data_IF_375086892986
#
_entry.id   IF_375086892986
#
_cell.length_a   1.000
_cell.length_b   1.000
_cell.length_c   1.000
_cell.angle_alpha   90.00
_cell.angle_beta   90.00
_cell.angle_gamma   90.00
#
_symmetry.space_group_name_H-M   'P 1'
#
loop_
_entity.id
_entity.type
_entity.pdbx_description
1 polymer ?
#
# COMPACT_ATOMS: atom_id res chain seq x y z
N UNK A 1 8.63 -23.91 -9.10
CA UNK A 1 8.44 -22.73 -7.51
C UNK A 1 7.47 -21.81 -8.43
N UNK A 2 6.77 -21.88 -7.46
CA UNK A 2 5.58 -20.43 -7.67
C UNK A 2 6.28 -19.17 -7.60
N UNK A 3 5.14 -18.01 -8.59
CA UNK A 3 6.32 -16.56 -8.48
C UNK A 3 5.68 -15.89 -7.44
N UNK A 4 5.52 -16.74 -6.43
CA UNK A 4 4.75 -15.60 -4.62
C UNK A 4 6.30 -16.25 -4.17
N UNK A 5 6.65 -17.39 -4.51
CA UNK A 5 8.19 -18.18 -3.54
C UNK A 5 8.80 -17.32 -4.34
N UNK A 6 9.63 -17.20 -5.79
CA UNK A 6 10.44 -16.77 -6.54
C UNK A 6 10.47 -15.25 -6.26
N UNK A 7 9.49 -14.06 -5.81
CA UNK A 7 9.29 -13.07 -5.48
C UNK A 7 9.84 -12.82 -4.36
N UNK A 8 9.47 -13.73 -3.28
CA UNK A 8 9.48 -13.68 -1.95
C UNK A 8 11.29 -14.26 -1.53
N UNK A 9 11.62 -15.17 -2.17
CA UNK A 9 13.25 -15.25 -2.26
C UNK A 9 13.64 -13.89 -2.60
N UNK A 10 13.34 -13.31 -3.83
CA UNK A 10 13.85 -12.12 -4.34
C UNK A 10 14.05 -11.19 -3.08
N UNK A 11 13.07 -10.63 -2.35
CA UNK A 11 12.95 -9.92 -1.31
C UNK A 11 13.65 -10.03 -0.12
N UNK A 12 13.68 -11.47 -0.02
CA UNK A 12 14.67 -11.97 1.25
C UNK A 12 16.01 -11.61 1.20
N UNK A 13 16.36 -12.03 -0.35
CA UNK A 13 17.54 -11.91 -0.66
C UNK A 13 18.39 -9.99 -0.60
N UNK A 14 17.37 -9.11 -1.22
CA UNK A 14 17.54 -7.78 -1.40
C UNK A 14 17.31 -6.93 -0.09
N UNK A 15 16.73 -7.52 1.31
CA UNK A 15 15.99 -6.51 2.48
C UNK A 15 16.54 -7.81 3.23
N UNK A 16 17.26 -7.64 4.47
CA UNK A 16 17.97 -8.29 5.50
C UNK A 16 16.19 -8.79 6.53
N UNK A 17 15.91 -7.57 6.48
CA UNK A 17 14.65 -7.41 7.64
C UNK A 17 12.97 -7.96 7.32
N UNK A 18 13.47 -8.11 5.75
CA UNK A 18 12.29 -8.53 4.83
C UNK A 18 11.13 -9.82 6.32
N UNK A 19 11.17 -10.79 6.28
CA UNK A 19 11.07 -11.65 7.32
C UNK A 19 10.16 -11.17 9.05
N UNK A 20 10.85 -10.05 8.85
CA UNK A 20 11.08 -9.03 10.23
C UNK A 20 9.22 -8.36 10.04
N UNK A 21 9.21 -8.45 8.77
CA UNK A 21 7.83 -6.97 8.30
C UNK A 21 7.29 -8.25 7.53
N UNK A 22 7.37 -8.75 7.15
CA UNK A 22 6.32 -9.80 5.94
C UNK A 22 5.10 -10.75 6.36
N UNK A 23 3.96 -10.21 6.54
CA UNK A 23 2.55 -10.97 7.30
C UNK A 23 1.84 -11.77 5.83
N UNK A 24 1.61 -13.04 6.19
CA UNK A 24 0.98 -13.95 5.09
C UNK A 24 0.00 -13.53 5.88
N UNK A 25 -1.39 -13.28 4.39
CA UNK A 25 -2.85 -13.74 4.38
C UNK A 25 -3.18 -14.38 3.59
N UNK A 26 -3.95 -15.35 4.14
CA UNK A 26 -4.97 -16.15 3.49
C UNK A 26 -5.96 -15.78 3.34
N UNK A 27 -6.88 -15.01 3.94
CA UNK A 27 -8.58 -14.39 3.97
C UNK A 27 -8.54 -14.22 2.02
N UNK A 28 -9.76 -14.04 1.58
CA UNK A 28 -10.26 -13.87 0.23
C UNK A 28 -10.35 -12.15 0.62
N UNK A 29 -11.02 -11.86 1.50
CA UNK A 29 -11.57 -10.45 1.54
C UNK A 29 -10.60 -10.00 3.07
N UNK A 30 -9.73 -8.83 2.79
CA UNK A 30 -9.41 -7.92 3.86
C UNK A 30 -9.41 -6.71 4.06
N UNK A 31 -9.27 -5.88 4.89
CA UNK A 31 -8.92 -4.62 4.97
C UNK A 31 -7.58 -3.92 5.13
N UNK A 32 -6.78 -3.06 5.13
CA UNK A 32 -5.37 -2.33 5.18
C UNK A 32 -5.90 -0.91 5.60
N UNK A 33 -5.49 -0.66 6.94
CA UNK A 33 -5.50 0.80 7.64
C UNK A 33 -4.00 1.43 7.89
N UNK A 34 -4.35 2.65 7.82
CA UNK A 34 -2.79 3.50 8.47
C UNK A 34 -3.08 4.16 9.74
N UNK A 35 -2.02 3.89 10.64
CA UNK A 35 -2.32 4.27 11.98
C UNK A 35 -1.38 5.19 12.37
N UNK A 36 -1.95 6.40 12.91
CA UNK A 36 -0.51 7.64 12.94
C UNK A 36 0.11 7.34 14.36
N UNK A 37 -1.04 6.66 15.42
CA UNK A 37 -0.21 6.41 17.00
C UNK A 37 0.79 5.31 16.80
N UNK A 38 0.79 4.53 15.64
CA UNK A 38 1.90 3.82 15.65
C UNK A 38 3.23 4.55 14.07
N UNK A 39 3.07 5.53 14.39
CA UNK A 39 4.23 6.21 13.45
C UNK A 39 3.74 6.46 11.75
N UNK A 40 2.25 6.49 11.56
CA UNK A 40 2.02 6.42 10.09
C UNK A 40 2.29 4.83 9.39
N UNK A 41 2.36 3.90 9.84
CA UNK A 41 1.98 2.52 9.93
C UNK A 41 1.08 1.86 9.40
N UNK A 42 0.85 1.43 8.17
CA UNK A 42 0.03 0.21 7.39
C UNK A 42 -0.13 -1.16 8.37
N UNK A 43 -1.32 -1.34 8.40
CA UNK A 43 -2.02 -2.60 9.05
C UNK A 43 -2.63 -3.67 8.22
N UNK A 44 -2.84 -4.81 8.46
CA UNK A 44 -4.03 -5.79 8.26
C UNK A 44 -5.08 -5.53 9.26
N UNK A 45 -6.77 -5.19 9.14
CA UNK A 45 -7.13 -5.65 9.78
C UNK A 45 -7.46 -6.47 10.51
N UNK A 46 -7.67 -7.26 11.27
CA UNK A 46 -7.91 -9.05 12.08
C UNK A 46 -9.00 -9.00 12.32
N UNK A 47 -9.85 -8.42 12.80
CA UNK A 47 -11.43 -8.50 13.07
C UNK A 47 -11.90 -6.91 12.87
N UNK A 48 -13.20 -6.34 12.59
CA UNK A 48 -14.11 -5.13 12.59
C UNK A 48 -14.97 -5.38 13.84
N UNK A 49 -15.25 -4.49 14.49
CA UNK A 49 -16.66 -4.88 15.60
C UNK A 49 -17.46 -3.73 15.71
N UNK A 50 -18.48 -3.72 14.42
CA UNK A 50 -19.03 -2.42 13.99
C UNK A 50 -20.24 -1.96 15.15
N UNK A 51 -20.73 -2.38 15.92
CA UNK A 51 -21.25 -2.30 17.51
C UNK A 51 -20.30 -1.49 18.32
N UNK A 52 -19.48 -1.95 18.37
CA UNK A 52 -18.42 -1.54 19.83
C UNK A 52 -17.19 -0.30 19.24
N UNK A 53 -17.99 -0.11 17.52
CA UNK A 53 -16.55 0.85 16.94
C UNK A 53 -15.51 0.59 17.16
N UNK A 54 -14.82 -0.71 17.30
CA UNK A 54 -13.29 -1.31 17.28
C UNK A 54 -12.81 -2.27 16.13
N UNK A 55 -11.59 -2.19 16.25
CA UNK A 55 -10.91 -3.49 15.57
C UNK A 55 -9.80 -3.82 15.65
N UNK A 56 -9.51 -4.73 15.36
CA UNK A 56 -7.88 -5.17 16.13
C UNK A 56 -6.77 -5.53 14.75
N UNK A 57 -5.94 -5.04 15.31
CA UNK A 57 -4.82 -5.28 14.75
C UNK A 57 -3.60 -6.18 15.33
N UNK A 58 -2.69 -6.90 14.56
CA UNK A 58 -1.71 -7.65 14.84
C UNK A 58 -0.18 -6.76 14.97
N UNK A 59 0.07 -6.38 16.48
CA UNK A 59 0.93 -5.40 16.51
C UNK A 59 2.39 -6.23 17.50
N UNK A 60 3.49 -6.65 16.99
CA UNK A 60 4.53 -7.36 17.88
C UNK A 60 4.05 -9.00 18.19
N UNK A 61 2.88 -9.37 17.47
CA UNK A 61 2.44 -10.69 17.47
C UNK A 61 1.18 -10.77 18.33
N UNK A 62 1.09 -9.50 18.98
CA UNK A 62 -0.02 -9.73 20.06
C UNK A 62 -1.66 -8.83 19.02
N UNK A 63 -2.62 -9.00 19.62
CA UNK A 63 -3.30 -8.75 18.96
C UNK A 63 -4.13 -7.39 19.84
N UNK A 64 -4.12 -6.53 19.30
CA UNK A 64 -4.41 -5.13 19.78
C UNK A 64 -6.03 -4.10 19.41
N UNK A 65 -6.85 -4.03 20.30
CA UNK A 65 -7.96 -3.44 19.98
C UNK A 65 -7.70 -2.11 20.06
N UNK A 66 -8.31 -1.43 19.18
CA UNK A 66 -8.08 -0.16 18.50
C UNK A 66 -9.90 0.85 18.53
N UNK A 67 -10.18 1.71 19.05
CA UNK A 67 -11.49 2.45 19.28
C UNK A 67 -11.32 3.56 17.98
N UNK A 68 -12.37 4.11 17.78
CA UNK A 68 -13.06 5.11 16.94
C UNK A 68 -12.46 4.60 15.28
N UNK A 69 -13.10 2.91 15.16
CA UNK A 69 -12.94 2.57 13.81
C UNK A 69 -13.83 3.48 12.72
N UNK A 70 -13.26 3.48 11.50
CA UNK A 70 -13.34 4.63 10.68
C UNK A 70 -13.45 3.73 9.09
N UNK A 71 -14.66 3.47 9.13
CA UNK A 71 -14.63 2.67 7.65
C UNK A 71 -13.89 3.63 5.96
N UNK A 72 -14.48 4.59 6.41
CA UNK A 72 -13.85 5.46 5.77
C UNK A 72 -12.27 5.52 4.83
N UNK A 73 -11.46 4.64 5.97
CA UNK A 73 -9.82 5.06 5.92
C UNK A 73 -9.07 3.89 5.46
N UNK A 74 -9.81 2.63 4.68
CA UNK A 74 -9.58 1.46 4.42
C UNK A 74 -9.15 1.47 2.93
N UNK A 75 -7.92 0.51 3.06
CA UNK A 75 -8.42 -0.05 1.42
C UNK A 75 -8.30 -1.73 1.30
N UNK A 76 -9.44 -2.05 0.60
CA UNK A 76 -9.72 -3.65 0.71
C UNK A 76 -9.32 -4.26 -0.74
N UNK A 77 -8.96 -5.36 -0.03
CA UNK A 77 -8.59 -6.43 -1.00
C UNK A 77 -9.18 -7.61 -0.93
N UNK A 78 -9.61 -8.07 -2.02
CA UNK A 78 -10.33 -9.11 -2.37
C UNK A 78 -8.97 -10.62 -3.49
N UNK A 79 -8.90 -11.17 -2.79
CA UNK A 79 -8.04 -12.18 -3.39
C UNK A 79 -8.30 -13.52 -2.89
N UNK A 80 -8.63 -14.65 -3.82
CA UNK A 80 -8.63 -16.12 -3.90
C UNK A 80 -7.35 -16.74 -3.77
N UNK A 81 -6.34 -16.09 -3.07
CA UNK A 81 -5.04 -16.53 -3.22
C UNK A 81 -3.71 -16.14 -1.96
N UNK A 82 -2.97 -16.69 -2.06
CA UNK A 82 -1.94 -16.35 -0.72
C UNK A 82 -1.34 -14.85 -1.19
N UNK A 83 -1.46 -13.79 -0.50
CA UNK A 83 -1.33 -12.34 -0.35
C UNK A 83 0.00 -12.47 0.83
N UNK A 84 1.35 -11.87 0.52
CA UNK A 84 2.14 -11.49 1.02
C UNK A 84 1.96 -9.87 1.11
N UNK A 85 2.26 -9.36 2.42
CA UNK A 85 2.19 -7.54 2.77
C UNK A 85 2.77 -7.39 3.11
N UNK A 86 3.72 -6.38 3.41
CA UNK A 86 4.94 -5.53 3.98
C UNK A 86 4.36 -4.18 4.43
N UNK A 87 4.36 -3.43 5.29
CA UNK A 87 4.58 -1.97 5.46
C UNK A 87 5.81 -1.41 5.23
N UNK A 88 5.31 -0.41 4.16
CA UNK A 88 7.04 -0.13 3.88
C UNK A 88 7.21 0.85 4.65
N UNK A 89 6.54 2.37 5.40
CA UNK A 89 7.01 3.02 5.82
C UNK A 89 6.34 2.94 7.68
N UNK A 90 6.62 3.98 8.65
CA UNK A 90 6.41 3.49 9.93
C UNK A 90 7.31 2.81 10.58
N UNK A 91 6.99 2.91 11.92
CA UNK A 91 8.23 2.18 13.02
C UNK A 91 8.46 0.99 12.62
N UNK A 92 7.56 -0.08 12.01
CA UNK A 92 7.88 -0.93 11.59
C UNK A 92 8.04 -1.58 9.90
N UNK A 93 8.22 -0.94 9.52
CA UNK A 93 7.90 -0.59 8.10
C UNK A 93 9.53 -1.10 7.21
N UNK A 94 9.40 -1.97 5.96
CA UNK A 94 10.85 -2.01 5.75
C UNK A 94 12.08 -1.73 5.13
N UNK A 95 11.31 0.04 5.20
CA UNK A 95 12.19 1.29 4.76
C UNK A 95 12.53 2.01 5.72
N UNK A 96 12.47 1.51 7.45
CA UNK A 96 12.27 2.56 7.94
C UNK A 96 13.58 3.63 8.08
N UNK A 97 13.27 4.89 8.48
CA UNK A 97 14.03 5.64 8.43
C UNK A 97 14.66 6.21 7.04
N UNK A 98 13.89 6.17 5.88
CA UNK A 98 14.04 6.79 5.04
C UNK A 98 13.49 8.09 4.42
N UNK A 99 13.82 8.87 3.52
CA UNK A 99 12.89 9.67 2.85
C UNK A 99 11.40 9.34 2.34
N UNK A 100 10.68 10.03 3.15
CA UNK A 100 8.84 9.32 2.28
C UNK A 100 8.82 8.44 1.24
N UNK A 101 8.57 7.64 2.00
CA UNK A 101 8.05 6.41 0.70
C UNK A 101 6.15 6.21 0.63
N UNK A 102 5.74 5.74 0.19
CA UNK A 102 4.45 4.12 0.45
C UNK A 102 4.22 3.99 1.08
N UNK A 103 3.30 3.83 2.06
CA UNK A 103 2.52 3.12 3.40
C UNK A 103 2.82 1.48 3.18
N UNK A 104 2.54 1.15 2.35
CA UNK A 104 3.02 -0.54 2.26
C UNK A 104 2.84 -0.69 0.60
N UNK A 105 3.35 -2.20 0.62
CA UNK A 105 3.49 -3.22 -0.44
C UNK A 105 2.64 -4.40 -0.19
N UNK A 106 1.97 -4.65 -1.18
CA UNK A 106 1.15 -6.52 -1.05
C UNK A 106 1.59 -6.93 -2.51
N UNK A 107 1.55 -8.62 -2.23
CA UNK A 107 1.88 -9.32 -3.62
C UNK A 107 1.24 -10.65 -3.55
N UNK A 108 0.62 -11.41 -4.89
CA UNK A 108 0.36 -12.80 -4.50
C UNK A 108 1.17 -13.43 -5.89
N UNK A 109 0.76 -14.37 -6.25
CA UNK A 109 1.21 -15.36 -7.96
C UNK A 109 1.12 -14.14 -8.98
N UNK A 110 -0.08 -13.25 -9.31
CA UNK A 110 0.17 -12.42 -10.48
C UNK A 110 0.93 -11.19 -10.38
N UNK A 111 0.35 -10.50 -8.88
CA UNK A 111 0.18 -8.79 -9.09
C UNK A 111 1.67 -8.35 -8.09
N UNK A 112 1.96 -7.20 -8.10
CA UNK A 112 2.87 -6.78 -6.88
C UNK A 112 2.33 -5.20 -7.11
N UNK A 113 2.11 -4.62 -6.09
CA UNK A 113 1.24 -3.45 -5.93
C UNK A 113 1.77 -2.54 -4.53
N UNK A 114 1.82 -1.39 -4.93
CA UNK A 114 2.59 -0.48 -4.37
C UNK A 114 1.19 0.38 -3.59
N UNK A 115 1.43 0.98 -2.42
CA UNK A 115 0.03 1.55 -2.15
C UNK A 115 0.12 2.82 -1.02
N UNK A 116 0.02 3.86 -1.65
CA UNK A 116 -0.27 5.32 -0.82
C UNK A 116 -1.45 5.50 -0.33
N UNK A 117 -1.61 5.93 0.83
CA UNK A 117 -2.91 6.49 1.43
C UNK A 117 -2.27 8.52 1.28
N UNK A 118 -3.70 9.01 1.24
CA UNK A 118 -4.22 10.15 1.38
C UNK A 118 -5.78 10.48 2.56
N UNK A 119 -6.24 9.03 3.22
CA UNK A 119 -7.47 8.98 3.49
C UNK A 119 -7.33 10.32 4.87
N UNK A 120 -6.56 10.56 5.39
CA UNK A 120 -6.51 11.68 5.98
C UNK A 120 -6.50 13.17 5.85
N UNK A 121 -6.80 12.93 4.16
CA UNK A 121 -6.48 14.48 3.70
C UNK A 121 -8.14 15.21 3.94
N UNK A 122 -8.82 16.22 4.47
CA UNK A 122 -9.84 16.89 5.32
C UNK A 122 -10.08 17.82 4.31
N UNK A 123 -8.34 19.09 3.04
CA UNK A 123 -8.96 20.02 2.15
C UNK A 123 -9.35 19.81 0.86
N UNK A 124 -11.09 20.59 0.47
CA UNK A 124 -11.28 20.07 -0.67
C UNK A 124 -11.15 21.15 -1.63
N UNK A 125 -9.78 21.84 -1.09
CA UNK A 125 -9.23 23.05 -2.19
C UNK A 125 -8.34 22.52 -3.20
N UNK A 126 -8.89 22.21 -4.31
CA UNK A 126 -8.32 21.96 -5.54
C UNK A 126 -6.25 22.42 -5.47
N UNK A 127 -5.99 23.25 -4.52
CA UNK A 127 -4.73 23.19 -4.81
C UNK A 127 -3.69 21.90 -3.83
N UNK A 128 -4.66 21.93 -2.58
CA UNK A 128 -4.36 20.80 -1.53
C UNK A 128 -4.43 19.80 -2.43
N UNK A 129 -5.98 19.56 -3.09
CA UNK A 129 -6.16 18.12 -3.44
C UNK A 129 -4.75 17.81 -4.87
N UNK A 130 -4.71 18.91 -5.53
CA UNK A 130 -3.15 18.86 -6.41
C UNK A 130 -1.98 18.49 -5.69
N UNK A 131 -1.50 19.07 -4.74
CA UNK A 131 -0.39 18.74 -3.83
C UNK A 131 -0.52 17.75 -3.43
N UNK A 132 -1.39 16.94 -2.85
CA UNK A 132 -1.47 16.05 -1.90
C UNK A 132 -1.30 14.66 -2.81
N UNK A 133 -1.70 14.43 -4.38
CA UNK A 133 -1.77 13.66 -5.63
C UNK A 133 -0.45 13.94 -5.48
N UNK A 134 0.26 15.07 -5.78
CA UNK A 134 1.63 14.85 -6.31
C UNK A 134 2.87 14.58 -5.09
N UNK A 135 2.23 14.32 -3.84
CA UNK A 135 3.02 14.12 -2.76
C UNK A 135 2.84 12.66 -2.58
N UNK A 136 1.54 11.74 -2.90
CA UNK A 136 1.57 10.27 -3.25
C UNK A 136 2.70 9.55 -4.55
N UNK A 137 2.65 10.58 -5.25
CA UNK A 137 2.93 10.18 -6.68
C UNK A 137 4.63 10.18 -6.50
N UNK A 138 5.24 11.11 -5.75
CA UNK A 138 6.77 11.19 -5.33
C UNK A 138 7.11 10.45 -4.08
N UNK A 139 5.73 9.76 -3.12
CA UNK A 139 6.45 8.87 -2.30
C UNK A 139 6.11 7.33 -3.10
N UNK A 140 5.05 6.89 -4.11
CA UNK A 140 5.22 5.77 -4.39
C UNK A 140 6.47 5.86 -5.79
N UNK A 141 6.70 6.78 -6.28
CA UNK A 141 8.33 6.95 -7.26
C UNK A 141 9.46 6.56 -6.34
N UNK A 142 9.66 7.31 -5.37
CA UNK A 142 10.55 6.89 -4.08
C UNK A 142 10.54 5.81 -3.92
N UNK A 143 9.49 4.62 -3.55
CA UNK A 143 9.29 3.56 -3.08
C UNK A 143 10.04 2.38 -4.24
N UNK A 144 9.01 2.64 -5.55
CA UNK A 144 9.57 2.03 -6.78
C UNK A 144 11.27 2.19 -7.39
N UNK A 145 12.03 3.11 -7.24
CA UNK A 145 12.90 3.34 -7.80
C UNK A 145 14.03 2.50 -6.57
N UNK A 146 13.47 2.71 -4.95
CA UNK A 146 14.51 1.84 -4.39
C UNK A 146 14.33 -0.09 -4.53
N UNK A 147 13.29 -0.01 -4.43
CA UNK A 147 12.59 -1.66 -5.06
C UNK A 147 13.61 -2.15 -6.51
N UNK A 148 13.29 -0.98 -7.40
CA UNK A 148 13.99 -1.19 -8.82
C UNK A 148 15.32 -1.52 -8.68
N UNK A 149 16.30 -0.60 -7.42
CA UNK A 149 17.48 -0.78 -7.28
C UNK A 149 18.24 -2.16 -6.53
N UNK A 150 17.36 -2.35 -5.41
CA UNK A 150 17.09 -3.18 -4.78
C UNK A 150 17.42 -4.95 -5.69
N UNK A 151 15.94 -4.98 -6.37
CA UNK A 151 15.65 -6.18 -6.94
C UNK A 151 16.42 -6.35 -8.90
N UNK A 152 16.90 -5.10 -8.91
CA UNK A 152 17.34 -4.70 -10.63
C UNK A 152 16.38 -4.93 -11.58
N UNK A 153 15.20 -4.34 -11.46
CA UNK A 153 13.64 -4.59 -11.77
C UNK A 153 13.62 -6.19 -12.13
N UNK A 154 13.78 -6.92 -11.37
CA UNK A 154 13.58 -7.98 -11.34
C UNK A 154 12.53 -8.46 -10.28
N UNK A 155 10.68 -8.51 -10.82
CA UNK A 155 9.94 -8.58 -9.89
C UNK A 155 9.31 -10.47 -10.16
N UNK A 156 10.19 -11.34 -10.50
CA UNK A 156 9.71 -12.43 -11.06
C UNK A 156 8.41 -12.56 -11.96
N UNK A 157 8.41 -11.76 -13.04
CA UNK A 157 7.39 -11.43 -13.78
C UNK A 157 6.22 -11.03 -13.01
N UNK A 158 5.49 -10.80 -12.00
CA UNK A 158 4.77 -9.86 -11.89
C UNK A 158 3.96 -9.44 -12.39
N UNK A 159 3.02 -8.59 -12.39
CA UNK A 159 2.30 -7.28 -12.60
C UNK A 159 2.60 -6.28 -12.04
N UNK A 160 3.06 -5.19 -12.13
CA UNK A 160 3.09 -4.19 -11.35
C UNK A 160 1.93 -3.40 -11.42
N UNK A 161 1.37 -2.86 -10.28
CA UNK A 161 0.68 -1.86 -10.14
C UNK A 161 0.90 -0.80 -8.98
N UNK A 162 0.33 0.55 -8.92
CA UNK A 162 0.23 1.48 -8.35
C UNK A 162 -0.80 2.36 -7.40
N UNK A 163 -1.05 2.61 -6.76
CA UNK A 163 -2.36 3.17 -5.95
C UNK A 163 -2.26 4.28 -4.97
N UNK A 164 -2.98 5.12 -5.27
CA UNK A 164 -3.08 6.30 -4.59
C UNK A 164 -4.63 6.47 -3.78
N UNK A 165 -4.58 6.19 -2.25
CA UNK A 165 -5.95 5.96 -1.62
C UNK A 165 -6.31 7.07 -1.13
N UNK A 166 -7.35 8.33 -1.93
CA UNK A 166 -7.83 9.55 -1.68
C UNK A 166 -9.43 9.77 -0.53
N UNK A 167 -9.65 10.72 -0.11
CA UNK A 167 -10.78 10.39 0.44
C UNK A 167 -12.08 10.43 -0.65
N UNK A 168 -12.90 10.41 -0.68
CA UNK A 168 -14.22 10.21 -1.37
C UNK A 168 -14.56 11.34 -2.19
N UNK A 169 -14.77 12.67 -1.67
CA UNK A 169 -14.72 13.45 -1.72
C UNK A 169 -13.83 14.55 -2.99
N UNK A 170 -12.91 13.72 -3.01
CA UNK A 170 -11.60 14.17 -3.81
C UNK A 170 -12.28 14.30 -5.28
N UNK A 171 -12.22 14.96 -6.62
CA UNK A 171 -12.96 14.57 -7.76
C UNK A 171 -12.11 13.58 -8.27
N UNK A 172 -12.83 12.52 -8.55
CA UNK A 172 -12.09 11.28 -9.40
C UNK A 172 -12.36 11.58 -10.99
N UNK A 173 -11.45 11.47 -12.00
CA UNK A 173 -11.36 11.42 -13.24
C UNK A 173 -10.94 13.39 -13.58
N UNK A 174 -10.65 13.60 -12.98
CA UNK A 174 -10.09 15.28 -13.28
C UNK A 174 -8.68 15.23 -14.36
N UNK A 175 -8.73 16.43 -14.83
CA UNK A 175 -7.54 16.04 -15.85
C UNK A 175 -6.18 16.13 -15.18
N UNK A 176 -6.28 16.63 -14.01
CA UNK A 176 -4.82 16.76 -13.21
C UNK A 176 -4.66 15.48 -12.99
N UNK A 177 -5.37 15.05 -12.66
CA UNK A 177 -5.03 13.37 -12.10
C UNK A 177 -4.74 12.38 -13.33
N UNK A 178 -5.75 12.68 -14.34
CA UNK A 178 -5.32 11.77 -15.66
C UNK A 178 -3.81 12.00 -16.39
N UNK A 179 -3.64 13.39 -16.21
CA UNK A 179 -1.78 14.08 -16.79
C UNK A 179 -0.87 13.23 -15.52
N UNK A 180 -1.54 12.97 -14.70
CA UNK A 180 -0.03 12.16 -13.65
C UNK A 180 -0.34 11.04 -13.74
N UNK A 181 -1.18 10.10 -14.30
CA UNK A 181 -1.29 8.68 -14.09
C UNK A 181 -0.64 8.94 -15.94
N UNK A 182 -0.65 8.87 -16.35
CA UNK A 182 -0.46 9.08 -17.76
C UNK A 182 1.15 9.41 -17.80
N UNK A 183 1.49 10.22 -17.36
CA UNK A 183 2.99 10.63 -17.13
C UNK A 183 3.78 9.31 -16.26
N UNK A 184 2.62 9.06 -14.92
CA UNK A 184 3.32 7.83 -14.50
C UNK A 184 3.75 6.53 -15.50
N UNK A 185 2.66 6.78 -15.85
CA UNK A 185 2.78 5.32 -17.17
C UNK A 185 3.90 4.86 -18.33
N UNK A 186 3.68 6.53 -19.19
CA UNK A 186 4.37 6.35 -20.25
C UNK A 186 6.02 6.79 -20.12
N UNK A 187 6.02 7.95 -18.88
CA UNK A 187 7.52 8.40 -19.03
C UNK A 187 8.41 7.96 -17.59
N UNK A 188 7.62 7.18 -16.51
CA UNK A 188 8.02 7.23 -15.14
C UNK A 188 8.69 5.96 -15.25
N UNK A 189 7.33 5.05 -15.12
CA UNK A 189 7.33 3.32 -14.36
C UNK A 189 7.17 2.69 -15.45
N UNK A 190 6.44 2.69 -16.33
CA UNK A 190 6.09 1.40 -17.52
C UNK A 190 4.92 0.88 -17.03
N UNK A 191 4.12 1.29 -16.00
CA UNK A 191 2.92 0.20 -15.44
C UNK A 191 1.82 1.30 -14.51
N UNK A 192 0.93 0.64 -14.54
CA UNK A 192 -0.32 1.79 -14.05
C UNK A 192 -0.20 2.37 -12.83
N UNK A 193 -0.75 3.25 -12.37
CA UNK A 193 -1.10 4.14 -11.24
C UNK A 193 -2.74 4.25 -11.13
N UNK A 194 -3.31 4.08 -10.11
CA UNK A 194 -4.84 4.02 -9.80
C UNK A 194 -5.28 4.93 -8.80
N UNK A 195 -6.34 5.51 -8.85
CA UNK A 195 -6.67 6.58 -7.76
C UNK A 195 -8.25 5.91 -6.94
N UNK A 196 -7.20 4.91 -6.51
CA UNK A 196 -8.72 3.71 -5.91
C UNK A 196 -8.50 3.25 -4.35
N UNK A 197 -9.53 2.70 -3.33
CA UNK A 197 -9.49 2.27 -2.30
C UNK A 197 -9.61 0.95 -2.29
N UNK A 198 -9.41 -0.07 -3.65
CA UNK A 198 -9.55 -1.47 -3.35
C UNK A 198 -8.63 -1.94 -4.46
N UNK A 199 -8.95 -2.92 -4.47
CA UNK A 199 -8.01 -4.18 -5.32
C UNK A 199 -8.97 -5.82 -5.40
N UNK A 200 -9.57 -6.12 -6.74
CA UNK A 200 -9.85 -7.07 -7.03
C UNK A 200 -8.81 -7.97 -7.22
N UNK A 201 -8.31 -8.83 -6.94
CA UNK A 201 -6.57 -9.80 -7.40
C UNK A 201 -7.45 -10.84 -8.87
N UNK A 202 -6.12 -11.26 -9.61
CA UNK A 202 -6.84 -12.08 -10.20
C UNK A 202 -6.60 -13.92 -10.21
#
# INVERSE_FOLDING_TARGET
MSKFEDIKELLSTAFDNFYDVLEIEMRSEFSVIDLQEYGQQSFIIINIQFDDNTFTINFNGNETVINDFDSTKLFNISNAKMVGFIPIDGKKGLLRNAAKRCDFVFFDENDFCFVEFKLDATSEEERAIRNNRRDAIRQLTNTISWFNFKLNRNYAGLNLEAYVCTPEFYPRFNSSWIALARKFLEEDHGFPVFEIKNKICK
#
